data_IF_060709527673
#
_entry.id   IF_060709527673
#
_cell.length_a   1.000
_cell.length_b   1.000
_cell.length_c   1.000
_cell.angle_alpha   90.00
_cell.angle_beta   90.00
_cell.angle_gamma   90.00
#
_symmetry.space_group_name_H-M   'P 1'
#
loop_
_entity.id
_entity.type
_entity.pdbx_description
1 polymer ?
#
# COMPACT_ATOMS: atom_id res chain seq x y z
N UNK A 1 -22.23 14.05 -9.20
CA UNK A 1 -22.09 12.82 -7.74
C UNK A 1 -21.76 13.43 -7.06
N UNK A 2 -22.26 12.66 -5.81
CA UNK A 2 -22.00 13.45 -4.41
C UNK A 2 -20.64 13.11 -4.13
N UNK A 3 -20.20 13.88 -3.60
CA UNK A 3 -18.66 14.12 -3.17
C UNK A 3 -18.32 12.74 -2.17
N UNK A 4 -19.29 12.41 -1.73
CA UNK A 4 -19.02 11.22 -0.56
C UNK A 4 -18.82 10.07 -1.15
N UNK A 5 -19.26 10.13 -2.45
CA UNK A 5 -19.28 9.01 -3.43
C UNK A 5 -17.88 8.30 -4.07
N UNK A 6 -16.83 8.94 -3.86
CA UNK A 6 -15.61 8.54 -3.79
C UNK A 6 -14.79 8.25 -2.71
N UNK A 7 -15.36 9.33 -1.99
CA UNK A 7 -14.87 8.70 -0.44
C UNK A 7 -14.87 7.18 -0.09
N UNK A 8 -16.73 7.26 0.07
CA UNK A 8 -17.17 5.80 0.00
C UNK A 8 -16.27 4.57 -0.37
N UNK A 9 -16.09 4.35 -1.88
CA UNK A 9 -15.26 4.21 -2.69
C UNK A 9 -13.72 3.51 -2.20
N UNK A 10 -13.18 4.67 -1.99
CA UNK A 10 -11.55 4.92 -0.98
C UNK A 10 -12.10 3.78 0.25
N UNK A 11 -12.85 3.91 1.31
CA UNK A 11 -13.31 2.76 2.47
C UNK A 11 -13.64 1.74 1.72
N UNK A 12 -14.50 1.47 0.88
CA UNK A 12 -14.69 0.51 0.62
C UNK A 12 -13.10 -0.61 0.07
N UNK A 13 -12.92 0.01 -0.65
CA UNK A 13 -11.10 -0.45 -0.90
C UNK A 13 -10.20 -0.76 -0.18
N UNK A 14 -10.09 0.13 0.49
CA UNK A 14 -9.74 0.22 1.70
C UNK A 14 -10.33 -1.58 2.79
N UNK A 15 -11.17 -1.20 3.00
CA UNK A 15 -11.79 -2.56 3.46
C UNK A 15 -11.40 -3.64 3.08
N UNK A 16 -11.30 -3.63 1.92
CA UNK A 16 -10.87 -5.39 1.18
C UNK A 16 -9.12 -5.36 1.06
N UNK A 17 -8.77 -3.78 0.65
CA UNK A 17 -7.37 -4.19 0.45
C UNK A 17 -6.21 -4.31 2.02
N UNK A 18 -6.57 -4.07 3.09
CA UNK A 18 -6.24 -3.29 4.94
C UNK A 18 -6.93 -3.65 5.30
N UNK A 19 -8.19 -3.70 5.57
CA UNK A 19 -9.27 -4.22 6.40
C UNK A 19 -9.20 -5.33 6.97
N UNK A 20 -9.07 -6.22 5.68
CA UNK A 20 -9.38 -8.21 6.23
C UNK A 20 -10.60 -8.01 5.72
N UNK A 21 -11.95 -7.47 5.48
CA UNK A 21 -12.95 -7.52 4.59
C UNK A 21 -13.49 -7.65 3.79
N UNK A 22 -13.61 -8.70 2.99
CA UNK A 22 -13.46 -9.74 1.86
C UNK A 22 -15.27 -8.98 0.99
N UNK A 23 -16.14 -8.91 2.08
CA UNK A 23 -17.61 -8.40 1.68
C UNK A 23 -17.74 -7.49 0.52
N UNK A 24 -16.07 -6.42 0.60
CA UNK A 24 -16.84 -5.23 -0.04
C UNK A 24 -16.47 -5.42 -1.64
N UNK A 25 -17.37 -5.99 -2.31
CA UNK A 25 -17.09 -6.31 -3.60
C UNK A 25 -17.30 -5.32 -4.48
N UNK A 26 -16.53 -5.37 -5.24
CA UNK A 26 -16.99 -4.23 -6.66
C UNK A 26 -18.78 -4.08 -6.90
N UNK A 27 -19.23 -5.37 -6.83
CA UNK A 27 -20.50 -4.94 -7.21
C UNK A 27 -21.09 -4.07 -6.32
N UNK A 28 -20.93 -4.63 -4.71
CA UNK A 28 -21.51 -4.04 -4.32
C UNK A 28 -21.26 -2.35 -3.94
N UNK A 29 -20.25 -1.91 -4.18
CA UNK A 29 -19.62 -0.45 -4.26
C UNK A 29 -20.24 -0.18 -5.58
N UNK A 30 -20.39 -0.90 -6.52
CA UNK A 30 -20.75 0.21 -8.31
C UNK A 30 -22.72 -0.31 -7.38
N UNK A 31 -23.23 -0.62 -6.88
CA UNK A 31 -24.85 -0.73 -6.58
C UNK A 31 -25.13 0.40 -5.76
N UNK A 32 -23.82 1.00 -4.68
CA UNK A 32 -24.22 1.42 -3.59
C UNK A 32 -23.98 3.00 -4.06
N UNK A 33 -23.06 3.04 -4.43
CA UNK A 33 -22.20 4.13 -4.99
C UNK A 33 -22.22 4.97 -6.21
N UNK A 34 -22.26 4.06 -7.42
CA UNK A 34 -22.25 4.55 -8.90
C UNK A 34 -23.39 4.08 -9.78
N UNK A 35 -24.78 3.51 -9.10
CA UNK A 35 -25.95 2.91 -9.92
C UNK A 35 -26.00 2.90 -11.48
N UNK A 36 -25.43 4.15 -11.61
CA UNK A 36 -25.89 4.74 -13.01
C UNK A 36 -24.85 4.28 -13.71
N UNK A 37 -23.51 4.17 -13.37
CA UNK A 37 -22.21 3.93 -13.95
C UNK A 37 -21.88 2.66 -14.81
N UNK A 38 -21.45 2.77 -15.92
CA UNK A 38 -21.50 1.59 -16.63
C UNK A 38 -20.17 0.82 -16.02
N UNK A 39 -20.67 -0.68 -16.27
CA UNK A 39 -18.96 -1.68 -15.11
C UNK A 39 -17.43 -1.35 -16.20
N UNK A 40 -17.42 -1.39 -17.78
CA UNK A 40 -15.92 -0.63 -17.95
C UNK A 40 -15.84 0.83 -17.25
N UNK A 41 -16.71 1.68 -16.92
CA UNK A 41 -16.23 3.31 -16.25
C UNK A 41 -15.88 2.94 -14.50
N UNK A 42 -16.82 1.92 -14.31
CA UNK A 42 -16.31 2.13 -12.83
C UNK A 42 -14.97 1.17 -12.35
N UNK A 43 -15.17 -0.33 -13.30
CA UNK A 43 -13.44 -1.01 -13.14
C UNK A 43 -12.52 0.02 -13.41
N UNK A 44 -12.67 1.27 -14.68
CA UNK A 44 -11.60 2.31 -14.85
C UNK A 44 -11.12 3.40 -13.24
N UNK A 45 -12.39 3.64 -12.79
CA UNK A 45 -12.28 4.18 -11.54
C UNK A 45 -11.52 3.64 -10.34
N UNK A 46 -12.54 2.20 -10.21
CA UNK A 46 -12.37 1.20 -8.93
C UNK A 46 -10.35 1.06 -9.07
N UNK A 47 -9.94 0.52 -10.82
CA UNK A 47 -8.46 0.39 -10.63
C UNK A 47 -7.70 2.00 -10.70
N UNK A 48 -8.18 2.67 -10.85
CA UNK A 48 -7.63 3.96 -10.52
C UNK A 48 -7.47 4.46 -9.00
N UNK A 49 -8.31 4.64 -8.22
CA UNK A 49 -8.92 4.45 -6.92
C UNK A 49 -8.03 3.50 -5.94
N UNK A 50 -7.64 2.21 -6.56
CA UNK A 50 -7.05 0.85 -6.02
C UNK A 50 -5.60 1.72 -6.37
N UNK A 51 -4.90 1.96 -7.33
CA UNK A 51 -3.55 2.68 -7.52
C UNK A 51 -3.15 3.51 -6.32
N UNK A 52 -4.06 4.23 -6.58
CA UNK A 52 -3.41 5.90 -5.64
C UNK A 52 -3.87 5.36 -4.32
N UNK A 53 -4.37 4.18 -3.88
CA UNK A 53 -4.61 3.47 -2.53
C UNK A 53 -2.93 3.43 -2.02
N UNK A 54 -2.75 2.48 -3.11
CA UNK A 54 -1.51 1.27 -3.43
C UNK A 54 -0.39 2.41 -3.07
N UNK A 55 -0.36 3.39 -3.66
CA UNK A 55 0.98 4.17 -4.15
C UNK A 55 0.99 4.95 -2.32
N UNK A 56 -0.12 5.50 -1.78
CA UNK A 56 -0.19 6.12 -0.34
C UNK A 56 0.54 5.54 0.41
N UNK A 57 -0.15 4.13 0.86
CA UNK A 57 0.09 2.92 1.65
C UNK A 57 1.59 2.60 1.33
N UNK A 58 2.03 2.04 0.23
CA UNK A 58 3.74 1.71 0.02
C UNK A 58 4.48 3.00 0.70
N UNK A 59 4.61 4.21 0.30
CA UNK A 59 5.66 5.10 0.97
C UNK A 59 4.99 5.74 2.60
N UNK A 60 3.57 5.38 2.53
CA UNK A 60 3.37 5.90 4.33
C UNK A 60 3.26 7.57 4.21
N UNK A 61 2.68 7.80 3.11
CA UNK A 61 3.34 9.29 2.91
C UNK A 61 2.56 10.58 4.19
N UNK A 62 3.45 11.65 4.22
CA UNK A 62 3.02 12.31 5.60
C UNK A 62 2.14 13.28 4.50
N UNK A 63 2.08 14.68 5.07
CA UNK A 63 1.10 15.48 5.03
C UNK A 63 1.57 16.34 3.80
N UNK A 64 3.14 16.41 3.86
CA UNK A 64 3.99 17.54 2.48
C UNK A 64 3.55 16.57 1.22
N UNK A 65 3.83 15.43 1.62
CA UNK A 65 4.06 14.58 0.42
C UNK A 65 2.81 13.78 -0.26
N UNK A 66 1.76 14.16 0.44
CA UNK A 66 0.39 13.66 0.21
C UNK A 66 -0.21 15.08 -0.70
N UNK A 67 0.25 16.54 -0.19
CA UNK A 67 -0.25 17.28 -0.59
C UNK A 67 0.46 17.22 -2.33
N UNK A 68 1.80 17.14 -2.65
CA UNK A 68 2.36 17.60 -3.61
C UNK A 68 1.78 16.18 -4.55
N UNK A 69 1.52 14.95 -4.25
CA UNK A 69 1.45 13.89 -4.64
C UNK A 69 -0.19 14.34 -5.63
N UNK A 70 -1.29 14.50 -4.52
CA UNK A 70 -2.26 15.28 -5.01
C UNK A 70 -2.37 16.11 -5.88
N UNK A 71 -1.39 16.99 -6.11
CA UNK A 71 -1.03 17.99 -6.80
C UNK A 71 -0.67 17.64 -7.95
N UNK A 72 -0.21 16.73 -8.34
CA UNK A 72 0.98 16.12 -9.28
C UNK A 72 -0.58 15.27 -10.01
N UNK A 73 -1.60 15.06 -9.21
CA UNK A 73 -2.44 14.06 -9.92
C UNK A 73 -3.38 14.63 -10.71
N UNK A 74 -4.05 16.11 -9.76
CA UNK A 74 -4.54 16.69 -10.11
C UNK A 74 -4.29 17.72 -11.97
N UNK A 75 -2.98 17.83 -12.19
CA UNK A 75 -2.03 18.24 -12.92
C UNK A 75 -2.22 17.17 -14.21
N UNK A 76 -2.37 15.95 -14.36
CA UNK A 76 -2.30 14.84 -15.19
C UNK A 76 -3.55 14.99 -16.44
N UNK A 77 -3.48 15.37 -17.28
CA UNK A 77 -4.41 15.87 -18.24
C UNK A 77 -5.28 14.21 -18.55
N UNK A 78 -4.98 13.25 -18.44
CA UNK A 78 -5.21 11.98 -18.63
C UNK A 78 -5.01 11.49 -17.39
N UNK A 79 -5.93 10.29 -16.96
CA UNK A 79 -5.89 9.51 -15.59
C UNK A 79 -5.43 10.06 -14.43
N UNK A 80 -6.03 11.04 -14.07
CA UNK A 80 -5.32 11.74 -12.99
C UNK A 80 -6.78 12.02 -12.45
N UNK A 81 -6.77 12.48 -11.22
CA UNK A 81 -7.76 12.42 -9.92
C UNK A 81 -8.27 13.68 -10.49
N UNK A 82 -9.61 14.06 -10.25
CA UNK A 82 -10.56 15.55 -10.44
C UNK A 82 -9.82 16.10 -8.61
N UNK A 83 -10.31 17.74 -8.32
CA UNK A 83 -10.16 18.41 -7.34
C UNK A 83 -10.86 17.67 -6.16
N UNK A 84 -12.28 17.07 -6.95
CA UNK A 84 -12.89 16.83 -5.78
C UNK A 84 -12.43 15.54 -5.36
N UNK A 85 -12.06 14.79 -6.06
CA UNK A 85 -11.45 13.23 -5.85
C UNK A 85 -9.78 13.65 -5.31
N UNK A 86 -9.14 14.90 -5.07
CA UNK A 86 -8.05 14.67 -4.25
C UNK A 86 -8.50 15.17 -3.26
N UNK A 87 -9.74 16.09 -2.50
CA UNK A 87 -9.99 16.24 -1.51
C UNK A 87 -10.74 15.05 -1.11
N UNK A 88 -11.33 14.60 -1.00
CA UNK A 88 -11.86 12.85 -0.86
C UNK A 88 -10.89 12.33 -0.32
N UNK A 89 -9.56 11.96 -1.22
CA UNK A 89 -8.11 11.27 -0.98
C UNK A 89 -7.83 11.91 0.19
N UNK A 90 -7.78 13.05 0.30
CA UNK A 90 -6.96 13.46 1.40
C UNK A 90 -7.64 13.35 2.87
N UNK A 91 -9.26 13.76 3.01
CA UNK A 91 -9.91 13.65 3.69
C UNK A 91 -9.55 11.87 4.31
N UNK A 92 -9.55 10.94 3.29
CA UNK A 92 -9.70 9.72 3.43
C UNK A 92 -8.12 9.72 4.36
N UNK A 93 -7.07 10.07 3.65
CA UNK A 93 -5.83 9.49 4.09
C UNK A 93 -5.77 10.43 5.82
N UNK A 94 -6.25 11.19 5.53
CA UNK A 94 -6.19 12.24 7.34
C UNK A 94 -6.43 10.86 7.88
N UNK A 95 -7.43 10.78 8.29
CA UNK A 95 -8.54 9.12 8.70
C UNK A 95 -8.11 7.97 8.70
N UNK A 96 -7.09 7.64 7.80
CA UNK A 96 -7.01 6.41 7.78
C UNK A 96 -5.63 6.08 7.95
N UNK A 97 -4.91 6.82 7.41
CA UNK A 97 -3.04 6.32 7.26
C UNK A 97 -2.86 5.03 8.50
N UNK A 98 -2.97 6.06 10.22
CA UNK A 98 -2.60 5.17 10.84
C UNK A 98 -2.97 3.61 10.62
N UNK A 99 -4.32 3.12 10.24
CA UNK A 99 -4.79 2.07 10.23
C UNK A 99 -4.45 1.23 9.17
N UNK A 100 -4.07 2.00 8.41
CA UNK A 100 -3.64 1.65 6.90
C UNK A 100 -1.78 0.97 7.34
N UNK A 101 -1.33 1.84 8.03
CA UNK A 101 0.15 1.42 7.97
C UNK A 101 -0.01 0.68 9.06
N UNK A 102 -0.65 0.31 10.16
CA UNK A 102 -0.80 -0.45 10.90
C UNK A 102 -1.07 -2.06 10.01
N UNK A 103 -1.97 -2.26 9.28
CA UNK A 103 -2.07 -3.24 8.15
C UNK A 103 -1.19 -3.78 7.39
N UNK A 104 -0.39 -2.47 6.37
CA UNK A 104 0.67 -3.08 5.90
C UNK A 104 1.91 -3.32 6.57
N UNK A 105 2.14 -3.25 7.96
CA UNK A 105 3.10 -3.77 8.33
C UNK A 105 2.82 -5.04 9.39
N UNK A 106 1.89 -5.13 9.98
CA UNK A 106 1.38 -6.23 9.87
C UNK A 106 1.22 -7.73 8.92
N UNK A 107 1.00 -7.10 7.47
CA UNK A 107 0.51 -8.22 6.22
C UNK A 107 2.52 -7.99 5.52
N UNK A 108 3.41 -7.10 5.98
CA UNK A 108 4.83 -7.46 6.00
C UNK A 108 5.47 -7.93 6.56
N UNK A 109 4.77 -8.37 7.80
CA UNK A 109 5.78 -9.36 8.88
C UNK A 109 6.51 -10.84 8.24
N UNK A 110 7.13 -11.63 7.74
CA UNK A 110 7.63 -12.53 7.54
C UNK A 110 7.73 -13.08 8.94
N UNK A 111 6.32 -14.25 9.42
CA UNK A 111 6.26 -14.76 10.53
C UNK A 111 6.60 -13.96 11.85
N UNK A 112 5.67 -14.60 13.06
CA UNK A 112 6.37 -13.96 13.84
C UNK A 112 8.02 -14.80 14.42
N UNK A 113 8.62 -14.65 13.28
CA UNK A 113 9.95 -15.27 13.58
C UNK A 113 11.33 -13.90 13.44
N UNK A 114 11.01 -12.86 13.54
CA UNK A 114 12.12 -12.15 13.99
C UNK A 114 12.13 -11.54 14.77
N UNK A 115 11.42 -12.37 16.25
CA UNK A 115 10.98 -12.25 17.50
C UNK A 115 12.85 -12.06 18.38
N UNK A 116 13.43 -12.17 17.48
CA UNK A 116 15.17 -12.23 17.70
C UNK A 116 16.02 -12.29 16.53
N UNK A 117 15.91 -10.86 16.37
CA UNK A 117 17.52 -10.79 15.44
C UNK A 117 18.66 -10.16 16.09
N UNK A 118 19.95 -11.20 16.88
CA UNK A 118 20.30 -10.88 17.48
C UNK A 118 21.64 -10.77 16.45
N UNK A 119 22.94 -9.33 16.69
CA UNK A 119 23.75 -9.70 16.12
C UNK A 119 24.28 -9.01 17.26
N UNK A 120 25.94 -8.95 17.29
CA UNK A 120 26.96 -8.75 18.02
C UNK A 120 28.28 -7.90 17.53
N UNK A 121 28.12 -6.88 18.38
CA UNK A 121 29.42 -5.74 18.00
C UNK A 121 30.51 -6.64 18.31
N UNK A 122 31.71 -7.23 18.03
CA UNK A 122 32.72 -6.89 18.59
C UNK A 122 33.50 -5.58 18.45
N UNK A 123 34.20 -4.98 19.68
CA UNK A 123 35.14 -3.64 19.17
C UNK A 123 35.91 -4.38 20.33
N UNK A 124 37.42 -4.20 19.67
CA UNK A 124 38.66 -4.30 20.55
C UNK A 124 39.06 -2.79 21.38
N UNK A 125 39.61 -2.41 22.83
CA UNK A 125 40.59 -1.65 23.34
C UNK A 125 39.79 -1.30 24.47
N UNK A 126 40.23 -0.28 25.10
CA UNK A 126 39.40 -0.15 26.79
C UNK A 126 38.66 0.94 26.56
N UNK A 127 38.60 1.52 25.90
CA UNK A 127 37.64 2.77 25.18
C UNK A 127 36.46 2.72 24.27
N UNK A 128 36.13 2.23 23.83
CA UNK A 128 35.37 1.68 22.81
C UNK A 128 33.71 1.76 23.15
N UNK A 129 33.03 3.19 22.10
CA UNK A 129 31.50 3.38 22.59
C UNK A 129 31.06 3.21 21.44
N UNK A 130 29.60 2.86 21.50
CA UNK A 130 29.00 2.47 20.18
C UNK A 130 27.79 3.48 20.53
N UNK A 131 27.38 4.51 19.42
CA UNK A 131 26.00 5.66 19.39
C UNK A 131 24.99 5.01 18.53
N UNK A 132 24.44 4.01 18.94
CA UNK A 132 22.53 3.35 17.81
C UNK A 132 22.00 4.58 17.67
N UNK A 133 22.43 5.09 16.52
CA UNK A 133 21.69 5.49 15.40
C UNK A 133 20.42 5.12 14.64
N UNK A 134 20.48 5.05 13.56
CA UNK A 134 20.44 4.36 11.98
C UNK A 134 20.94 3.39 12.10
N UNK A 135 20.20 2.25 12.07
CA UNK A 135 20.62 0.60 11.76
C UNK A 135 20.49 0.84 9.90
N UNK A 136 21.58 1.08 8.76
CA UNK A 136 21.11 0.41 7.29
C UNK A 136 21.46 -0.71 7.80
N UNK A 137 20.65 -1.95 7.08
CA UNK A 137 21.06 -3.65 6.31
C UNK A 137 21.38 -3.12 4.88
N UNK A 138 22.42 -2.65 4.97
CA UNK A 138 22.79 -2.96 3.20
C UNK A 138 23.18 -4.86 2.76
N UNK A 139 21.96 -4.94 1.98
CA UNK A 139 22.61 -6.19 1.48
C UNK A 139 23.41 -5.60 0.06
N UNK A 140 24.30 -6.76 -0.20
CA UNK A 140 25.21 -6.71 -1.42
C UNK A 140 23.89 -6.85 -2.61
N UNK A 141 24.56 -6.59 -3.66
CA UNK A 141 24.01 -6.23 -5.19
C UNK A 141 23.27 -8.03 -5.11
N UNK A 142 24.42 -8.72 -5.16
CA UNK A 142 24.49 -9.70 -5.50
C UNK A 142 23.49 -11.10 -4.50
N UNK A 143 23.30 -10.62 -2.79
CA UNK A 143 22.83 -11.34 -2.32
C UNK A 143 21.28 -10.61 -2.34
N UNK A 144 21.12 -9.54 -3.13
CA UNK A 144 19.28 -8.82 -3.14
C UNK A 144 19.10 -9.68 -4.08
N UNK A 145 19.91 -9.42 -5.59
CA UNK A 145 19.58 -9.95 -6.68
C UNK A 145 19.43 -11.69 -6.55
N UNK A 146 19.96 -12.64 -6.07
CA UNK A 146 19.74 -14.19 -5.33
C UNK A 146 18.39 -14.10 -4.87
N UNK A 147 18.26 -13.14 -3.58
CA UNK A 147 17.20 -12.79 -3.03
C UNK A 147 15.80 -12.79 -3.58
N UNK A 148 15.86 -11.50 -4.50
CA UNK A 148 14.91 -11.33 -5.45
C UNK A 148 14.68 -12.83 -7.02
N UNK A 149 15.52 -13.13 -7.41
CA UNK A 149 15.20 -14.64 -7.64
C UNK A 149 14.66 -15.37 -7.08
N UNK A 150 15.10 -16.16 -5.60
CA UNK A 150 13.87 -17.16 -4.69
C UNK A 150 12.70 -16.44 -4.63
N UNK A 151 12.54 -15.18 -4.53
CA UNK A 151 10.99 -14.93 -4.38
C UNK A 151 10.38 -14.87 -5.59
N UNK A 152 11.31 -14.92 -6.81
CA UNK A 152 10.08 -15.15 -8.06
C UNK A 152 9.95 -16.79 -8.12
N UNK A 153 11.41 -17.18 -7.66
CA UNK A 153 10.68 -18.89 -7.71
C UNK A 153 10.10 -19.37 -7.12
N UNK A 154 9.48 -18.68 -5.84
CA UNK A 154 8.43 -19.01 -4.70
C UNK A 154 7.45 -18.68 -5.13
N UNK A 155 7.30 -17.38 -5.84
CA UNK A 155 5.98 -16.96 -6.69
C UNK A 155 5.51 -17.73 -8.05
N UNK A 156 6.67 -18.22 -8.81
CA UNK A 156 6.06 -19.43 -10.00
C UNK A 156 5.85 -20.91 -8.98
N UNK A 157 6.32 -21.27 -8.04
CA UNK A 157 5.93 -22.12 -7.71
C UNK A 157 4.55 -22.75 -6.74
N UNK A 158 4.11 -21.15 -6.16
CA UNK A 158 2.64 -21.07 -5.76
C UNK A 158 1.76 -20.67 -6.99
N UNK A 159 2.13 -19.95 -8.02
CA UNK A 159 1.24 -19.89 -9.09
C UNK A 159 0.97 -21.30 -9.67
N UNK A 160 2.37 -22.16 -9.45
CA UNK A 160 1.66 -23.24 -10.12
C UNK A 160 0.58 -24.06 -8.82
N UNK A 161 1.31 -24.07 -7.69
CA UNK A 161 0.07 -25.34 -6.66
C UNK A 161 -0.94 -24.44 -6.06
N UNK A 162 -1.36 -22.95 -6.41
CA UNK A 162 -2.17 -22.37 -6.18
C UNK A 162 -2.58 -21.50 -7.51
N UNK A 163 -3.13 -22.51 -8.81
CA UNK A 163 -3.45 -20.99 -9.61
C UNK A 163 -4.84 -20.46 -9.25
N UNK A 164 -4.68 -18.84 -9.68
CA UNK A 164 -5.52 -17.86 -9.03
C UNK A 164 -6.58 -18.92 -9.75
N UNK A 165 -7.76 -18.96 -8.82
CA UNK A 165 -8.89 -19.00 -9.83
C UNK A 165 -9.46 -17.76 -10.99
N UNK A 166 -9.72 -18.55 -11.77
CA UNK A 166 -10.24 -17.35 -12.91
C UNK A 166 -11.18 -16.09 -13.08
#
# INVERSE_FOLDING_TARGET
>A
MSKDAFFGLLCGLAQRLYYGNADATDELLKNELYPSASDAEFSKLASRATTVLKTLAASNMDWTQLEAFLTSQTKRQEGGLTQEQAESTSRFWRNHRARVRASVVAQSRWNHGLDSCSWRVDLEGPTAQVSLGQLQFQLGKTELESLLQNIAAVQVALDKHCPRAK
#
